data_IF_953844868189
#
_entry.id   IF_953844868189
#
_cell.length_a   1.000
_cell.length_b   1.000
_cell.length_c   1.000
_cell.angle_alpha   90.00
_cell.angle_beta   90.00
_cell.angle_gamma   90.00
#
_symmetry.space_group_name_H-M   'P 1'
#
loop_
_entity.id
_entity.type
_entity.pdbx_description
1 polymer ?
#
# COMPACT_ATOMS: atom_id res chain seq x y z
N UNK A 1 -24.29 3.29 0.23
CA UNK A 1 -25.60 4.65 0.22
C UNK A 1 -25.64 5.73 1.63
N UNK A 2 -23.88 5.99 2.14
CA UNK A 2 -24.19 6.81 3.32
C UNK A 2 -23.27 7.58 3.24
N UNK A 3 -22.57 7.91 2.40
CA UNK A 3 -21.54 9.13 1.97
C UNK A 3 -22.29 10.10 1.84
N UNK A 4 -23.53 10.14 1.34
CA UNK A 4 -24.63 11.89 1.01
C UNK A 4 -24.83 12.65 2.40
N UNK A 5 -25.16 12.11 3.37
CA UNK A 5 -25.46 12.52 4.55
C UNK A 5 -24.59 13.62 4.85
N UNK A 6 -22.98 12.82 5.60
CA UNK A 6 -21.91 13.69 5.68
C UNK A 6 -21.66 14.51 5.25
N UNK A 7 -21.44 14.93 4.14
CA UNK A 7 -21.51 16.02 3.18
C UNK A 7 -22.22 17.40 3.37
N UNK A 8 -23.57 16.65 3.69
CA UNK A 8 -24.58 17.82 3.39
C UNK A 8 -24.20 18.08 5.18
N UNK A 9 -24.18 17.98 6.16
CA UNK A 9 -23.63 18.22 7.46
C UNK A 9 -22.20 19.22 7.10
N UNK A 10 -21.36 19.00 6.55
CA UNK A 10 -19.59 19.54 6.24
C UNK A 10 -20.53 20.67 5.42
N UNK A 11 -21.19 21.06 4.91
CA UNK A 11 -21.51 21.88 4.18
C UNK A 11 -22.33 23.48 4.93
N UNK A 12 -22.80 22.67 5.96
CA UNK A 12 -23.54 23.51 6.80
C UNK A 12 -22.97 23.76 8.00
N UNK A 13 -21.57 23.25 7.77
CA UNK A 13 -20.55 23.75 9.25
C UNK A 13 -19.98 25.34 9.18
N UNK A 14 -20.23 26.21 9.92
CA UNK A 14 -20.20 27.17 9.95
C UNK A 14 -18.79 28.03 9.66
N UNK A 15 -18.39 28.61 9.00
CA UNK A 15 -17.52 29.45 8.16
C UNK A 15 -17.08 28.22 7.27
N UNK A 16 -17.20 26.72 7.09
CA UNK A 16 -16.54 25.95 6.11
C UNK A 16 -16.48 26.59 4.65
N UNK A 17 -18.02 26.70 3.62
CA UNK A 17 -18.16 27.84 2.67
C UNK A 17 -17.12 29.24 2.89
N UNK A 18 -17.29 29.83 3.83
CA UNK A 18 -16.19 31.53 3.87
C UNK A 18 -14.84 30.85 3.65
N UNK A 19 -14.48 29.97 3.95
CA UNK A 19 -13.33 29.04 4.47
C UNK A 19 -12.54 29.01 2.71
N UNK A 20 -13.82 27.60 2.47
CA UNK A 20 -13.90 26.89 0.76
C UNK A 20 -13.40 28.03 -0.08
N UNK A 21 -13.89 29.06 -0.14
CA UNK A 21 -14.32 30.36 -0.87
C UNK A 21 -13.32 31.01 -0.80
N UNK A 22 -12.47 31.32 0.24
CA UNK A 22 -11.03 32.34 0.51
C UNK A 22 -10.07 31.30 -0.28
N UNK A 23 -9.91 30.29 0.50
CA UNK A 23 -8.61 28.99 -0.55
C UNK A 23 -8.46 29.02 -1.73
N UNK A 24 -10.22 29.22 -2.46
CA UNK A 24 -10.25 29.23 -4.14
C UNK A 24 -9.78 30.61 -4.56
N UNK A 25 -10.43 31.29 -4.25
CA UNK A 25 -9.46 32.58 -4.41
C UNK A 25 -7.88 32.87 -4.58
N UNK A 26 -7.59 32.19 -3.35
CA UNK A 26 -6.20 32.38 -2.71
C UNK A 26 -5.64 31.34 -3.85
N UNK A 27 -5.74 29.69 -4.46
CA UNK A 27 -5.25 29.14 -4.65
C UNK A 27 -5.54 28.56 -6.34
N UNK A 28 -6.75 29.05 -6.41
CA UNK A 28 -7.47 28.42 -7.64
C UNK A 28 -8.48 27.46 -7.76
N UNK A 29 -9.55 27.15 -7.99
CA UNK A 29 -10.70 26.37 -8.21
C UNK A 29 -9.83 25.09 -8.62
N UNK A 30 -8.86 24.80 -9.43
CA UNK A 30 -8.23 23.49 -9.76
C UNK A 30 -7.69 23.03 -8.65
N UNK A 31 -6.74 23.64 -8.04
CA UNK A 31 -5.91 23.56 -7.18
C UNK A 31 -6.91 22.80 -5.72
N UNK A 32 -7.56 23.84 -5.79
CA UNK A 32 -8.78 23.42 -4.13
C UNK A 32 -9.96 22.07 -4.63
N UNK A 33 -9.77 21.76 -5.85
CA UNK A 33 -10.49 20.72 -6.51
C UNK A 33 -8.84 19.31 -6.20
N UNK A 34 -8.25 19.52 -6.84
CA UNK A 34 -7.13 18.50 -6.33
C UNK A 34 -6.69 17.92 -4.40
N UNK A 35 -6.65 19.43 -4.03
CA UNK A 35 -6.55 19.07 -2.39
C UNK A 35 -7.54 18.18 -1.71
N UNK A 36 -8.66 18.62 -2.05
CA UNK A 36 -10.42 17.96 -1.75
C UNK A 36 -10.09 16.40 -2.54
N UNK A 37 -9.83 16.43 -3.40
CA UNK A 37 -10.25 15.16 -4.39
C UNK A 37 -8.67 14.09 -3.81
N UNK A 38 -7.79 14.36 -3.45
CA UNK A 38 -6.23 13.62 -3.08
C UNK A 38 -6.07 13.09 -1.28
N UNK A 39 -8.12 13.99 -0.17
CA UNK A 39 -7.25 14.10 0.80
C UNK A 39 -8.47 14.51 1.44
N UNK A 40 -9.54 13.56 1.68
CA UNK A 40 -10.79 14.04 1.92
C UNK A 40 -11.04 14.28 4.03
N UNK A 41 -9.58 14.41 4.23
CA UNK A 41 -9.87 15.17 5.53
C UNK A 41 -9.21 16.45 5.35
N UNK A 42 -8.92 17.22 3.97
CA UNK A 42 -8.61 18.51 3.92
C UNK A 42 -9.93 18.87 4.31
N UNK A 43 -11.55 18.43 3.88
CA UNK A 43 -12.49 19.16 4.10
C UNK A 43 -12.76 18.48 5.11
N UNK A 44 -12.66 18.19 5.95
CA UNK A 44 -12.83 17.79 7.80
C UNK A 44 -12.53 18.99 8.12
N UNK A 45 -11.25 19.33 7.66
CA UNK A 45 -10.11 20.51 9.16
C UNK A 45 -10.09 21.84 8.16
N UNK A 46 -10.79 21.93 7.37
CA UNK A 46 -11.04 23.57 6.72
C UNK A 46 -11.70 24.73 8.45
N UNK A 47 -11.89 24.21 8.66
CA UNK A 47 -13.14 24.59 10.01
C UNK A 47 -12.18 24.35 11.31
N UNK A 48 -10.72 23.60 11.13
CA UNK A 48 -10.24 23.53 12.39
C UNK A 48 -9.19 24.54 12.74
N UNK A 49 -9.29 24.87 14.13
CA UNK A 49 -8.10 26.29 14.35
C UNK A 49 -6.73 25.94 13.87
N UNK A 50 -5.54 26.42 13.20
CA UNK A 50 -4.56 26.70 13.05
C UNK A 50 -4.49 25.87 11.92
N UNK A 51 -5.55 25.05 11.10
CA UNK A 51 -5.30 23.87 10.01
C UNK A 51 -4.93 24.67 9.00
N UNK A 52 -5.68 26.01 8.43
CA UNK A 52 -5.52 26.93 7.43
C UNK A 52 -4.11 27.96 7.43
N UNK A 53 -3.99 28.19 8.74
CA UNK A 53 -2.67 29.19 9.10
C UNK A 53 -1.46 27.88 8.47
N UNK A 54 -1.51 26.78 8.84
CA UNK A 54 -0.44 25.97 8.54
C UNK A 54 -0.25 25.41 6.95
N UNK A 55 -1.39 25.23 6.41
CA UNK A 55 -1.68 25.08 5.25
C UNK A 55 -1.12 26.13 4.60
N UNK A 56 -1.60 27.47 4.73
CA UNK A 56 -1.04 28.66 3.90
C UNK A 56 0.97 28.59 4.48
N UNK A 57 1.58 28.47 5.30
CA UNK A 57 2.68 28.42 5.94
C UNK A 57 3.34 27.26 5.43
N UNK A 58 2.87 26.19 4.68
CA UNK A 58 3.09 24.77 4.33
C UNK A 58 3.59 25.15 2.47
N UNK A 59 2.61 26.11 2.04
CA UNK A 59 2.28 26.81 0.62
C UNK A 59 3.46 27.83 0.53
N UNK A 60 3.65 28.19 1.31
CA UNK A 60 4.80 29.80 1.62
C UNK A 60 6.18 28.99 1.80
N UNK A 61 6.09 28.18 2.56
CA UNK A 61 7.67 27.87 2.54
C UNK A 61 8.11 26.36 1.28
N UNK A 62 7.04 25.96 0.88
CA UNK A 62 7.60 24.93 -0.35
C UNK A 62 6.82 25.23 -1.45
N UNK A 63 6.11 26.39 -1.76
CA UNK A 63 4.72 26.29 -3.48
C UNK A 63 3.97 25.06 -2.78
N UNK A 64 2.65 25.80 -3.35
CA UNK A 64 1.76 25.04 -4.13
C UNK A 64 1.85 24.04 -4.45
N UNK A 65 2.62 23.05 -5.67
CA UNK A 65 2.70 22.08 -6.13
C UNK A 65 3.15 21.04 -5.64
N UNK A 66 4.44 21.61 -4.66
CA UNK A 66 5.46 20.50 -3.51
C UNK A 66 4.20 20.30 -1.99
N UNK A 67 3.08 21.25 -1.96
CA UNK A 67 2.28 20.91 -0.85
C UNK A 67 1.55 20.06 -1.37
N UNK A 68 0.88 19.94 -2.67
CA UNK A 68 -0.44 19.42 -3.76
C UNK A 68 0.47 18.00 -3.54
N UNK A 69 1.69 17.73 -3.52
CA UNK A 69 2.21 16.77 -3.96
C UNK A 69 2.24 15.26 -2.46
N UNK A 70 2.25 16.64 -1.65
CA UNK A 70 2.52 15.69 -0.14
C UNK A 70 1.38 15.68 0.49
N UNK A 71 -0.07 16.27 0.02
CA UNK A 71 -1.03 16.26 0.95
C UNK A 71 -1.98 15.18 0.33
N UNK A 72 -1.53 14.26 1.76
CA UNK A 72 -2.42 12.93 1.36
C UNK A 72 -3.53 12.94 3.27
N UNK A 73 -4.60 11.70 3.39
CA UNK A 73 -5.34 11.67 4.55
C UNK A 73 -4.25 12.39 5.95
N UNK A 74 -3.13 11.58 6.10
CA UNK A 74 -2.70 11.85 6.68
C UNK A 74 -1.58 13.05 7.48
N UNK A 75 -1.29 13.73 6.43
CA UNK A 75 -0.69 14.38 6.19
C UNK A 75 -1.74 16.04 6.88
N UNK A 76 -3.27 16.13 6.03
CA UNK A 76 -3.84 17.00 5.96
C UNK A 76 -4.54 16.32 7.89
N UNK A 77 -5.07 15.56 8.11
CA UNK A 77 -4.85 15.37 10.01
C UNK A 77 -4.24 15.84 10.83
N UNK A 78 -3.02 16.12 10.32
CA UNK A 78 -1.56 16.45 11.41
C UNK A 78 -1.11 17.90 10.73
N UNK A 79 -1.35 18.26 10.00
CA UNK A 79 -0.80 19.78 9.51
C UNK A 79 -1.25 20.59 10.59
N UNK A 80 -2.00 20.96 11.49
CA UNK A 80 -2.33 21.75 12.67
C UNK A 80 -1.66 21.17 14.25
N UNK A 81 -0.82 20.01 13.77
CA UNK A 81 0.10 19.46 15.18
C UNK A 81 1.47 20.00 14.84
N UNK A 82 1.64 20.97 15.97
CA UNK A 82 3.55 21.67 15.88
C UNK A 82 4.27 21.04 16.11
N UNK A 83 4.26 19.61 16.32
CA UNK A 83 5.03 18.33 16.29
C UNK A 83 5.29 17.72 14.97
N UNK A 84 3.98 17.48 14.47
CA UNK A 84 4.47 17.08 13.09
C UNK A 84 5.01 18.32 12.39
N UNK A 85 4.83 19.55 12.31
CA UNK A 85 5.71 20.53 11.21
C UNK A 85 6.91 20.68 11.81
N UNK A 86 7.29 20.60 12.67
CA UNK A 86 8.37 20.17 13.08
C UNK A 86 9.53 19.28 12.44
N UNK A 87 8.98 18.10 12.87
CA UNK A 87 9.00 16.83 11.98
C UNK A 87 9.10 16.40 10.09
N UNK A 88 8.14 17.09 9.62
CA UNK A 88 8.29 17.59 8.32
C UNK A 88 9.83 18.44 8.04
N UNK A 89 9.61 19.24 8.78
CA UNK A 89 10.99 20.60 8.62
C UNK A 89 12.10 20.16 9.07
N UNK A 90 12.35 19.06 9.43
CA UNK A 90 13.40 18.37 9.93
C UNK A 90 13.66 17.24 8.90
N UNK A 91 12.95 16.82 8.29
CA UNK A 91 12.82 15.82 7.04
C UNK A 91 13.26 16.84 5.57
N UNK A 92 12.97 17.80 5.95
CA UNK A 92 13.41 18.88 4.87
C UNK A 92 14.42 19.33 4.68
N UNK A 93 15.16 19.63 6.05
CA UNK A 93 16.21 19.92 6.02
C UNK A 93 17.22 18.68 5.97
N UNK A 94 17.02 17.44 6.52
CA UNK A 94 18.25 16.22 6.11
C UNK A 94 18.14 16.43 4.83
N UNK A 95 17.01 16.18 4.15
CA UNK A 95 17.17 15.47 2.73
C UNK A 95 17.23 16.28 1.41
N UNK A 96 16.48 17.60 2.00
CA UNK A 96 15.48 18.49 0.94
C UNK A 96 14.32 18.16 0.50
N UNK A 97 13.62 19.30 0.47
CA UNK A 97 12.06 19.20 -0.34
C UNK A 97 12.09 18.28 -1.76
N UNK A 98 12.70 18.19 -2.37
CA UNK A 98 12.30 17.04 -3.52
C UNK A 98 12.39 15.51 -2.83
N UNK A 99 13.18 15.10 -1.99
CA UNK A 99 13.15 14.15 -1.47
C UNK A 99 12.16 14.04 -0.32
N UNK A 100 11.97 14.64 0.43
CA UNK A 100 10.87 14.36 1.17
C UNK A 100 9.35 14.22 1.08
N UNK A 101 9.32 14.94 -0.56
CA UNK A 101 8.24 14.55 -1.77
C UNK A 101 7.74 13.25 -1.62
N UNK A 102 9.14 12.66 -2.19
CA UNK A 102 9.25 11.76 -2.74
C UNK A 102 9.07 10.36 -1.67
N UNK A 103 9.40 10.60 -0.20
CA UNK A 103 9.26 9.53 0.61
C UNK A 103 8.12 10.12 1.50
N UNK A 104 7.31 10.78 1.35
CA UNK A 104 6.09 11.19 1.93
C UNK A 104 4.98 10.52 1.65
N UNK A 105 4.91 9.73 2.11
CA UNK A 105 3.30 8.77 2.26
C UNK A 105 2.15 8.70 3.61
N UNK A 106 0.86 8.20 3.52
CA UNK A 106 0.75 8.10 5.01
C UNK A 106 1.63 7.52 6.12
N UNK A 107 2.03 6.48 6.10
CA UNK A 107 2.45 6.00 7.21
C UNK A 107 3.23 6.45 7.26
N UNK A 108 4.59 7.35 6.57
CA UNK A 108 5.60 8.19 6.91
C UNK A 108 5.00 9.58 7.62
N UNK A 109 3.79 10.12 7.09
CA UNK A 109 3.15 11.24 7.84
C UNK A 109 2.95 10.82 9.23
N UNK A 110 2.44 9.51 9.25
CA UNK A 110 1.93 8.98 10.81
C UNK A 110 3.10 8.64 11.98
N UNK A 111 4.08 8.49 11.13
CA UNK A 111 5.04 8.36 12.27
C UNK A 111 6.14 9.00 12.59
N UNK A 112 6.31 10.34 11.61
CA UNK A 112 7.32 11.34 11.71
C UNK A 112 7.84 11.99 13.50
N UNK A 113 6.56 11.64 14.17
CA UNK A 113 7.30 11.54 15.59
C UNK A 113 7.23 10.26 16.53
N UNK A 114 7.06 9.59 15.51
CA UNK A 114 7.17 8.60 16.47
C UNK A 114 9.24 8.12 17.63
N UNK A 115 9.03 7.94 18.10
CA UNK A 115 10.71 7.88 18.72
C UNK A 115 11.66 6.42 17.49
N UNK A 116 13.02 7.29 17.69
CA UNK A 116 13.57 6.21 16.17
C UNK A 116 13.20 6.30 15.00
N UNK A 117 11.84 6.92 14.60
CA UNK A 117 11.67 6.63 13.35
C UNK A 117 12.19 6.99 12.08
N UNK A 118 12.80 8.49 12.75
CA UNK A 118 13.78 9.13 11.59
C UNK A 118 15.28 8.54 11.35
N UNK A 119 15.73 7.94 12.63
CA UNK A 119 17.06 7.46 12.78
C UNK A 119 16.92 6.17 12.59
N UNK A 120 16.10 5.03 12.34
CA UNK A 120 15.82 4.42 11.15
C UNK A 120 15.63 4.69 9.58
N UNK A 121 14.79 5.47 9.44
CA UNK A 121 14.85 5.88 8.21
C UNK A 121 16.22 6.47 7.74
N UNK A 122 16.72 7.40 8.57
CA UNK A 122 18.41 7.15 8.11
C UNK A 122 19.47 6.16 7.48
N UNK A 123 19.11 5.29 8.91
CA UNK A 123 20.08 4.35 8.70
C UNK A 123 19.48 3.20 7.06
N UNK A 124 18.44 3.22 6.90
CA UNK A 124 17.81 2.70 5.29
C UNK A 124 18.22 3.90 4.38
N UNK A 125 18.44 4.86 4.26
CA UNK A 125 19.20 6.05 3.36
C UNK A 125 20.44 5.40 3.23
N UNK A 126 20.99 5.75 4.72
CA UNK A 126 22.86 5.46 3.90
C UNK A 126 23.26 3.64 3.64
N UNK A 127 22.20 2.85 3.79
CA UNK A 127 22.47 1.52 3.44
C UNK A 127 21.86 1.33 1.82
N UNK A 128 20.86 1.75 1.09
CA UNK A 128 20.73 1.57 0.61
C UNK A 128 20.50 2.72 -0.66
N UNK A 129 20.81 4.10 -0.30
CA UNK A 129 20.89 5.11 -0.83
C UNK A 129 19.30 5.70 -1.18
N UNK A 130 19.28 7.07 -1.45
CA UNK A 130 18.04 7.88 -0.91
C UNK A 130 16.63 7.03 -1.83
N UNK A 131 16.89 6.80 -3.30
CA UNK A 131 16.04 6.28 -4.28
C UNK A 131 15.70 4.96 -3.88
N UNK A 132 16.45 4.22 -3.66
CA UNK A 132 16.19 2.46 -3.21
C UNK A 132 15.23 2.93 -1.97
N UNK A 133 15.81 3.74 -1.37
CA UNK A 133 14.74 3.95 0.40
C UNK A 133 13.40 4.25 -0.30
N UNK A 134 12.94 5.23 -0.63
CA UNK A 134 12.09 5.80 -1.71
C UNK A 134 11.21 4.36 -2.33
N UNK A 135 11.75 3.37 -3.18
CA UNK A 135 10.95 2.88 -3.41
C UNK A 135 10.46 1.74 -2.39
N UNK A 136 11.30 1.40 -1.50
CA UNK A 136 11.02 0.25 -0.17
C UNK A 136 9.97 0.84 0.73
N UNK A 137 9.88 2.19 0.97
CA UNK A 137 9.58 2.49 2.05
C UNK A 137 7.85 3.06 1.52
N UNK A 138 7.00 1.95 1.45
CA UNK A 138 5.85 2.30 1.34
C UNK A 138 5.29 2.52 3.00
N UNK A 139 3.61 2.67 2.60
CA UNK A 139 2.93 3.20 3.42
C UNK A 139 3.09 1.95 4.82
N UNK A 140 2.56 1.01 4.24
CA UNK A 140 2.93 -0.62 4.98
C UNK A 140 4.35 -0.43 5.65
N UNK A 141 5.45 -0.30 5.12
CA UNK A 141 6.56 -0.48 5.57
C UNK A 141 6.95 0.74 6.55
N UNK A 142 6.47 1.93 5.74
CA UNK A 142 6.61 2.90 7.17
C UNK A 142 6.31 2.63 8.39
N UNK A 143 4.91 1.96 8.64
CA UNK A 143 4.03 1.91 9.66
C UNK A 143 4.83 0.97 10.92
N UNK A 144 5.63 -0.02 10.42
CA UNK A 144 6.70 -1.01 10.71
C UNK A 144 8.24 -0.66 10.88
N UNK A 145 8.54 0.31 10.40
CA UNK A 145 10.21 0.92 10.47
C UNK A 145 10.77 0.59 12.45
N UNK A 146 9.70 0.67 13.18
CA UNK A 146 10.15 0.92 14.73
C UNK A 146 9.95 0.00 15.34
N UNK A 147 9.45 -1.46 14.98
CA UNK A 147 8.43 -2.65 15.15
C UNK A 147 9.65 -3.38 15.32
N UNK A 148 10.06 -4.28 16.31
CA UNK A 148 11.30 -5.15 16.47
C UNK A 148 11.31 -6.11 15.62
N UNK A 149 12.57 -6.36 15.18
CA UNK A 149 13.26 -7.15 14.28
C UNK A 149 12.83 -6.72 13.21
N UNK A 150 11.98 -6.13 12.52
CA UNK A 150 11.32 -5.43 11.08
C UNK A 150 12.45 -5.47 9.79
N UNK A 151 13.49 -4.23 10.60
CA UNK A 151 14.50 -4.02 9.89
C UNK A 151 15.46 -4.76 9.53
N UNK A 152 15.91 -6.05 10.61
CA UNK A 152 16.40 -6.69 10.07
C UNK A 152 16.01 -7.65 8.93
N UNK A 153 15.01 -7.89 9.26
CA UNK A 153 13.74 -9.06 8.32
C UNK A 153 14.06 -8.53 6.92
N UNK A 154 13.46 -7.23 6.48
CA UNK A 154 13.74 -6.68 5.65
C UNK A 154 15.30 -6.40 4.55
N UNK A 155 16.21 -6.44 5.76
CA UNK A 155 17.57 -6.64 5.13
C UNK A 155 17.65 -8.13 4.56
N UNK A 156 17.14 -8.76 5.28
CA UNK A 156 17.44 -10.28 4.67
C UNK A 156 16.92 -10.51 3.20
N UNK A 157 15.91 -9.57 3.14
CA UNK A 157 15.08 -9.65 1.95
C UNK A 157 15.95 -9.18 0.99
N UNK A 158 16.55 -8.25 1.23
CA UNK A 158 17.21 -7.27 0.35
C UNK A 158 18.28 -8.17 -0.05
N UNK A 159 19.02 -8.95 0.70
CA UNK A 159 19.78 -9.87 0.55
C UNK A 159 19.44 -10.53 -0.14
N UNK A 160 19.05 -11.66 0.14
CA UNK A 160 18.43 -12.63 -0.70
C UNK A 160 17.96 -12.13 -2.19
N UNK A 161 17.07 -11.05 -2.29
CA UNK A 161 16.50 -10.73 -3.60
C UNK A 161 17.20 -9.86 -4.30
N UNK A 162 17.68 -8.96 -3.82
CA UNK A 162 18.25 -7.57 -4.45
C UNK A 162 17.21 -6.47 -3.96
N UNK A 163 17.66 -5.14 -4.10
CA UNK A 163 16.14 -4.01 -3.43
C UNK A 163 14.94 -3.87 -4.47
N UNK A 164 15.17 -3.79 -5.52
CA UNK A 164 14.61 -3.78 -6.81
C UNK A 164 13.18 -4.98 -6.81
N UNK A 165 13.68 -6.04 -6.84
CA UNK A 165 12.77 -7.06 -6.45
C UNK A 165 12.03 -6.97 -5.23
N UNK A 166 13.00 -6.61 -3.99
CA UNK A 166 12.41 -6.53 -2.61
C UNK A 166 11.29 -5.42 -2.68
N UNK A 167 11.68 -4.35 -2.93
CA UNK A 167 10.55 -3.15 -3.31
C UNK A 167 9.34 -3.60 -3.72
N UNK A 168 9.82 -4.15 -4.91
CA UNK A 168 8.36 -5.22 -5.57
C UNK A 168 7.37 -5.52 -5.06
N UNK A 169 7.72 -6.35 -4.09
CA UNK A 169 7.62 -7.65 -3.21
C UNK A 169 6.78 -6.96 -1.81
N UNK A 170 8.00 -5.93 -1.33
CA UNK A 170 7.30 -5.80 0.25
C UNK A 170 6.19 -4.79 0.63
N UNK A 171 4.93 -4.81 -0.29
CA UNK A 171 4.04 -4.00 -0.19
C UNK A 171 2.77 -4.44 0.63
N UNK A 172 1.97 -4.05 1.46
CA UNK A 172 0.96 -4.17 1.91
C UNK A 172 1.46 -5.27 2.78
N UNK A 173 0.36 -6.43 2.62
CA UNK A 173 0.29 -8.00 3.27
C UNK A 173 1.74 -8.53 4.04
N UNK A 174 2.82 -8.15 2.69
CA UNK A 174 3.84 -8.79 2.81
C UNK A 174 4.59 -7.92 4.33
N UNK A 175 4.63 -6.75 4.15
CA UNK A 175 5.25 -6.02 5.13
C UNK A 175 5.31 -6.01 6.58
N UNK A 176 3.07 -6.63 6.81
CA UNK A 176 2.60 -6.81 7.39
C UNK A 176 3.09 -8.61 8.36
N UNK A 177 3.66 -9.18 7.59
CA UNK A 177 4.26 -10.27 7.64
C UNK A 177 5.96 -10.76 7.64
N UNK A 178 6.37 -9.67 7.38
CA UNK A 178 7.67 -9.93 7.00
C UNK A 178 8.60 -10.88 8.47
N UNK A 179 7.78 -10.35 9.53
CA UNK A 179 8.72 -10.96 11.05
C UNK A 179 8.14 -12.36 11.31
N UNK A 180 7.07 -12.50 10.82
CA UNK A 180 6.89 -14.22 11.15
C UNK A 180 7.47 -15.08 10.68
N UNK A 181 8.75 -15.86 11.15
CA UNK A 181 9.29 -16.98 10.59
C UNK A 181 8.46 -17.58 9.44
N UNK A 182 7.30 -18.30 9.49
CA UNK A 182 6.71 -19.25 8.76
C UNK A 182 6.73 -18.58 8.00
N UNK A 183 5.94 -17.07 7.89
CA UNK A 183 6.25 -16.29 6.61
C UNK A 183 6.97 -16.31 5.72
N UNK A 184 8.26 -15.99 6.22
CA UNK A 184 9.62 -16.15 5.53
C UNK A 184 9.77 -17.30 4.55
N UNK A 185 9.79 -18.66 5.58
CA UNK A 185 9.79 -19.69 4.87
C UNK A 185 8.83 -19.83 3.90
N UNK A 186 7.64 -19.71 4.04
CA UNK A 186 6.83 -19.76 2.81
C UNK A 186 6.79 -19.17 1.69
N UNK A 187 7.21 -18.08 1.82
CA UNK A 187 7.59 -17.07 0.69
C UNK A 187 9.10 -17.38 0.12
N UNK A 188 10.06 -18.03 0.88
CA UNK A 188 11.51 -18.33 0.17
C UNK A 188 10.85 -19.42 -1.14
N UNK A 189 10.15 -20.46 -0.43
CA UNK A 189 9.50 -21.98 -0.95
C UNK A 189 8.86 -21.31 -2.31
N UNK A 190 8.14 -20.40 -2.08
CA UNK A 190 7.65 -19.88 -3.09
C UNK A 190 8.26 -19.34 -4.01
N UNK A 191 9.34 -17.99 -3.86
CA UNK A 191 10.63 -17.85 -4.61
C UNK A 191 11.69 -18.68 -5.45
N UNK A 192 11.45 -19.46 -4.68
CA UNK A 192 12.37 -20.66 -5.11
C UNK A 192 11.53 -21.70 -5.75
N UNK A 193 10.64 -22.10 -5.87
CA UNK A 193 9.57 -22.83 -7.13
C UNK A 193 9.18 -21.99 -8.40
N UNK A 194 8.95 -20.58 -8.38
CA UNK A 194 8.36 -19.59 -8.82
C UNK A 194 9.75 -18.42 -9.94
N UNK A 195 10.61 -18.93 -9.28
CA UNK A 195 11.62 -17.88 -9.22
C UNK A 195 11.19 -15.90 -8.71
N UNK A 196 11.78 -15.02 -8.75
CA UNK A 196 11.45 -14.08 -8.42
C UNK A 196 10.56 -13.28 -8.83
N UNK A 197 10.42 -13.08 -10.27
CA UNK A 197 9.51 -12.21 -11.03
C UNK A 197 8.21 -12.96 -11.01
N UNK A 198 8.36 -14.41 -10.88
CA UNK A 198 6.70 -14.49 -10.77
C UNK A 198 6.18 -14.67 -9.69
N UNK A 199 6.99 -14.68 -8.64
CA UNK A 199 6.92 -14.60 -7.05
C UNK A 199 6.49 -13.22 -6.67
N UNK A 200 6.75 -12.36 -7.26
CA UNK A 200 6.23 -10.92 -6.57
C UNK A 200 5.18 -10.55 -7.49
N UNK A 201 4.75 -11.52 -8.81
CA UNK A 201 3.47 -11.08 -9.54
C UNK A 201 2.32 -11.96 -8.54
N UNK A 202 2.91 -13.08 -7.84
CA UNK A 202 1.79 -14.22 -7.22
C UNK A 202 1.70 -13.69 -5.57
N UNK A 203 2.85 -12.93 -5.16
CA UNK A 203 2.60 -12.99 -4.29
C UNK A 203 2.13 -11.13 -3.72
N UNK A 204 1.07 -11.11 -3.49
CA UNK A 204 0.13 -9.40 -3.14
C UNK A 204 -1.02 -9.81 -2.68
N UNK A 205 -1.17 -9.15 -1.79
CA UNK A 205 -2.22 -8.39 -0.75
C UNK A 205 -2.85 -10.40 -0.40
N UNK A 206 -3.94 -10.47 -0.60
CA UNK A 206 -4.48 -11.83 -0.40
C UNK A 206 -3.59 -13.38 -0.08
N UNK A 207 -2.96 -13.31 -1.32
CA UNK A 207 -1.77 -14.39 -1.54
C UNK A 207 -1.34 -14.21 -0.21
N UNK A 208 -0.03 -13.30 0.46
CA UNK A 208 0.61 -13.28 1.60
C UNK A 208 0.04 -13.49 2.84
N UNK A 209 -1.05 -13.36 2.79
CA UNK A 209 -2.35 -13.07 4.12
C UNK A 209 -2.52 -14.88 4.44
N UNK A 210 -1.91 -15.92 3.13
CA UNK A 210 -2.67 -17.38 2.78
C UNK A 210 -1.29 -18.37 3.23
N UNK A 211 -0.14 -17.71 2.53
CA UNK A 211 0.57 -18.65 2.84
C UNK A 211 1.30 -19.35 3.70
N UNK A 212 1.05 -18.89 5.21
CA UNK A 212 0.89 -19.65 6.42
C UNK A 212 -0.01 -20.95 6.32
N UNK A 213 -0.88 -20.55 5.41
CA UNK A 213 -2.45 -21.51 6.07
C UNK A 213 -1.91 -23.12 5.03
N UNK A 214 -1.82 -24.20 6.13
CA UNK A 214 -1.62 -25.51 5.20
C UNK A 214 -2.06 -25.59 4.24
N UNK A 215 -3.74 -25.89 4.24
CA UNK A 215 -4.41 -25.95 3.28
C UNK A 215 -3.91 -25.33 1.94
N UNK A 216 -3.58 -23.77 2.14
CA UNK A 216 -3.42 -23.18 0.97
C UNK A 216 -2.15 -23.86 0.34
N UNK A 217 -0.99 -23.76 1.39
CA UNK A 217 0.44 -24.75 0.76
C UNK A 217 -0.52 -26.23 -0.22
N UNK A 218 -0.80 -26.89 0.22
CA UNK A 218 -1.26 -27.92 -0.36
C UNK A 218 -1.78 -27.76 -1.19
N UNK A 219 -2.97 -27.27 -1.61
CA UNK A 219 -3.44 -27.03 -3.05
C UNK A 219 -2.59 -26.15 -4.34
N UNK A 220 -1.71 -25.58 -3.16
CA UNK A 220 -0.37 -24.69 -4.35
C UNK A 220 0.56 -25.65 -4.44
N UNK A 221 0.92 -27.25 -3.62
CA UNK A 221 1.36 -27.78 -3.94
C UNK A 221 0.96 -28.77 -5.35
N UNK A 222 0.19 -28.90 -5.02
CA UNK A 222 -1.18 -30.11 -5.94
C UNK A 222 -1.17 -29.14 -6.97
N UNK A 223 -1.05 -27.60 -7.60
CA UNK A 223 -1.71 -27.28 -8.77
C UNK A 223 -0.14 -26.40 -9.45
N UNK A 224 0.60 -26.19 -8.90
CA UNK A 224 1.58 -25.41 -9.35
C UNK A 224 2.06 -26.77 -10.61
N UNK A 225 2.37 -28.20 -10.40
CA UNK A 225 3.13 -29.03 -11.46
C UNK A 225 2.16 -28.91 -12.76
N UNK A 226 0.98 -28.60 -12.37
CA UNK A 226 -0.07 -29.18 -13.81
C UNK A 226 -0.26 -28.31 -14.21
N UNK A 227 0.07 -26.45 -14.04
CA UNK A 227 0.13 -25.64 -14.68
C UNK A 227 1.36 -25.17 -14.90
N UNK A 228 1.57 -24.71 -16.15
CA UNK A 228 2.86 -23.73 -16.18
C UNK A 228 2.77 -22.29 -15.57
N UNK A 229 3.78 -21.88 -14.81
CA UNK A 229 4.35 -21.14 -13.89
C UNK A 229 3.24 -19.68 -13.84
N UNK A 230 3.17 -19.38 -15.13
CA UNK A 230 2.25 -18.22 -15.86
C UNK A 230 0.84 -18.39 -15.41
N UNK A 231 0.69 -19.57 -15.88
CA UNK A 231 -0.59 -19.68 -15.55
C UNK A 231 -1.57 -19.73 -14.02
N UNK A 232 -0.45 -20.41 -13.34
CA UNK A 232 -0.39 -20.45 -11.99
C UNK A 232 -0.40 -19.43 -11.36
N UNK A 233 0.42 -18.35 -11.13
CA UNK A 233 0.34 -17.49 -11.06
C UNK A 233 -0.81 -16.49 -11.24
N UNK A 234 -1.29 -16.18 -12.70
CA UNK A 234 -2.33 -15.97 -12.83
C UNK A 234 -3.72 -16.31 -12.41
N UNK A 235 -4.14 -17.49 -12.01
CA UNK A 235 -4.90 -18.14 -11.17
C UNK A 235 -4.92 -17.58 -10.09
N UNK A 236 -3.98 -18.07 -9.60
CA UNK A 236 -3.40 -18.68 -7.80
C UNK A 236 -3.68 -16.90 -7.12
N UNK A 237 -2.58 -16.35 -8.07
CA UNK A 237 -2.51 -14.71 -7.49
C UNK A 237 -3.31 -13.74 -7.04
N UNK A 238 -5.02 -14.12 -7.88
CA UNK A 238 -6.42 -13.22 -7.44
C UNK A 238 -6.44 -13.04 -6.10
N UNK A 239 -6.24 -12.23 -5.63
CA UNK A 239 -6.76 -11.98 -3.93
C UNK A 239 -8.55 -12.88 -3.99
N UNK A 240 -9.26 -12.65 -4.80
CA UNK A 240 -10.98 -12.87 -4.50
C UNK A 240 -10.70 -14.58 -5.14
N UNK A 241 -9.82 -14.96 -5.61
CA UNK A 241 -9.62 -16.49 -6.12
C UNK A 241 -8.86 -17.27 -4.61
N UNK A 242 -7.79 -16.79 -4.35
CA UNK A 242 -6.75 -16.97 -3.42
C UNK A 242 -8.08 -17.11 -1.98
N UNK A 243 -8.81 -16.16 -1.51
CA UNK A 243 -9.98 -16.33 -0.65
C UNK A 243 -10.69 -17.62 -0.62
N UNK A 244 -11.18 -17.80 -1.85
CA UNK A 244 -12.20 -18.75 -1.91
C UNK A 244 -11.66 -20.60 -2.25
N UNK A 245 -10.26 -21.01 -2.38
CA UNK A 245 -9.48 -21.96 -3.04
C UNK A 245 -9.49 -22.96 -1.69
N UNK A 246 -9.54 -22.13 -0.73
CA UNK A 246 -8.94 -23.17 0.85
C UNK A 246 -10.53 -23.18 1.06
N UNK A 247 -12.04 -23.46 0.20
CA UNK A 247 -13.21 -24.08 0.40
C UNK A 247 -13.06 -25.25 -0.70
N UNK A 248 -13.04 -26.53 0.05
CA UNK A 248 -12.97 -28.01 -0.51
C UNK A 248 -13.74 -28.06 -1.99
N UNK A 249 -14.92 -27.66 -2.01
CA UNK A 249 -15.78 -27.35 -2.67
C UNK A 249 -15.47 -26.69 -4.00
N UNK A 250 -14.90 -25.64 -3.92
CA UNK A 250 -14.11 -24.87 -5.14
C UNK A 250 -12.67 -25.47 -5.54
N UNK A 251 -12.36 -26.12 -4.94
CA UNK A 251 -11.31 -27.00 -5.30
C UNK A 251 -11.43 -27.86 -6.41
N UNK A 252 -12.42 -29.09 -5.97
CA UNK A 252 -13.18 -30.06 -6.49
C UNK A 252 -13.92 -29.54 -8.02
N UNK A 253 -14.67 -28.47 -8.12
CA UNK A 253 -14.84 -27.56 -9.09
C UNK A 253 -14.06 -27.08 -9.91
N UNK A 254 -12.65 -26.51 -10.02
CA UNK A 254 -11.41 -26.50 -10.22
C UNK A 254 -10.92 -27.37 -11.01
N UNK A 255 -10.94 -28.84 -9.97
CA UNK A 255 -10.31 -29.91 -10.91
C UNK A 255 -11.28 -29.97 -12.08
N UNK A 256 -12.84 -30.12 -12.04
CA UNK A 256 -13.85 -30.73 -12.69
C UNK A 256 -13.20 -29.77 -13.96
N UNK A 257 -13.40 -28.39 -13.97
CA UNK A 257 -13.12 -27.53 -15.13
C UNK A 257 -12.14 -27.77 -15.68
N UNK A 258 -11.02 -28.06 -14.99
CA UNK A 258 -9.50 -28.41 -15.50
C UNK A 258 -9.55 -29.26 -16.48
N UNK A 259 -9.71 -30.36 -16.04
CA UNK A 259 -10.25 -31.76 -16.64
C UNK A 259 -11.44 -31.70 -17.45
N UNK A 260 -12.18 -31.05 -17.68
CA UNK A 260 -13.60 -30.75 -19.17
C UNK A 260 -12.22 -29.94 -20.12
N UNK A 261 -11.26 -29.19 -19.78
CA UNK A 261 -10.74 -28.58 -20.53
C UNK A 261 -9.42 -28.72 -21.35
N UNK A 262 -9.60 -29.99 -21.01
CA UNK A 262 -8.35 -31.27 -21.27
C UNK A 262 -6.97 -31.11 -20.38
N UNK A 263 -6.73 -30.08 -19.39
CA UNK A 263 -5.66 -29.97 -19.19
C UNK A 263 -4.93 -28.64 -19.51
N UNK A 264 -5.89 -27.60 -20.16
CA UNK A 264 -5.46 -26.35 -20.89
C UNK A 264 -5.53 -25.20 -19.94
N UNK A 265 -4.05 -24.64 -19.23
CA UNK A 265 -4.92 -24.11 -18.32
C UNK A 265 -4.42 -22.43 -18.74
N UNK A 266 -4.30 -22.18 -20.14
CA UNK A 266 -4.62 -20.70 -21.27
C UNK A 266 -6.32 -20.67 -20.54
N UNK A 267 -6.72 -22.24 -21.17
CA UNK A 267 -8.05 -22.19 -21.25
C UNK A 267 -8.99 -21.79 -19.98
N UNK A 268 -8.70 -22.67 -18.99
CA UNK A 268 -9.00 -22.59 -17.56
C UNK A 268 -8.60 -20.89 -17.16
N UNK A 269 -7.61 -20.28 -17.22
CA UNK A 269 -7.33 -19.43 -17.00
C UNK A 269 -8.88 -17.59 -17.83
N UNK A 270 -9.07 -18.10 -18.48
CA UNK A 270 -9.50 -17.64 -19.76
C UNK A 270 -11.18 -17.92 -19.08
N UNK A 271 -11.60 -18.88 -18.82
CA UNK A 271 -12.90 -19.38 -18.37
C UNK A 271 -12.89 -18.77 -16.64
N UNK A 272 -11.86 -18.95 -16.17
CA UNK A 272 -12.04 -17.96 -14.69
C UNK A 272 -12.25 -16.60 -14.78
N UNK A 273 -11.80 -16.43 -15.67
CA UNK A 273 -11.40 -14.35 -15.67
C UNK A 273 -12.73 -13.92 -16.17
N UNK A 274 -13.60 -15.00 -17.35
CA UNK A 274 -14.57 -14.41 -18.14
C UNK A 274 -15.97 -14.24 -16.95
N UNK A 275 -15.84 -15.38 -15.69
CA UNK A 275 -16.86 -15.34 -14.75
C UNK A 275 -16.42 -14.69 -13.76
N UNK A 276 -15.15 -13.80 -13.80
CA UNK A 276 -14.92 -12.65 -12.76
C UNK A 276 -15.90 -12.33 -11.77
N UNK A 277 -15.78 -12.27 -10.34
CA UNK A 277 -17.11 -12.18 -9.99
C UNK A 277 -18.37 -12.56 -9.45
N UNK A 278 -18.79 -14.03 -9.71
CA UNK A 278 -19.61 -14.94 -9.81
C UNK A 278 -19.76 -15.64 -8.82
N UNK A 279 -20.72 -15.92 -8.16
CA UNK A 279 -20.47 -17.25 -6.91
C UNK A 279 -20.45 -18.06 -7.45
N UNK A 280 -20.02 -19.67 -6.44
CA UNK A 280 -19.30 -20.48 -6.98
C UNK A 280 -20.60 -21.37 -7.72
N UNK A 281 -22.21 -20.79 -7.88
CA UNK A 281 -22.76 -21.57 -8.16
C UNK A 281 -23.25 -21.30 -9.52
N UNK A 282 -22.41 -19.88 -10.03
CA UNK A 282 -22.82 -19.33 -11.07
C UNK A 282 -21.56 -19.58 -12.38
N UNK A 283 -20.73 -20.55 -11.76
CA UNK A 283 -19.48 -21.23 -12.34
C UNK A 283 -19.56 -22.27 -13.03
#
# INVERSE_FOLDING_TARGET
MNDISDAGERLATPGFITTLNGLITLYGIDTMVKLMCDSIMMACRLTEPGFVAALNDLVTLYGIDRTLTIMSNSVACRLADPAFVTGLNSLITLYGIDTTVKLMCDGVACRLNDPGFIATLNSLINLYGIDKTVTVVSGSVASRLTGPGFVAALNDLVTLYGIDKTATLIGGSVACRLTDPEFVTALNDVVNELGTDNAVKFIKDGVACRMEKESFREIMARWLPRLKVRNFARIFGMAGFANRIVDAAWEQRLEELYTGLNGDGDALFTYLNRRRGKKLNDI
#
